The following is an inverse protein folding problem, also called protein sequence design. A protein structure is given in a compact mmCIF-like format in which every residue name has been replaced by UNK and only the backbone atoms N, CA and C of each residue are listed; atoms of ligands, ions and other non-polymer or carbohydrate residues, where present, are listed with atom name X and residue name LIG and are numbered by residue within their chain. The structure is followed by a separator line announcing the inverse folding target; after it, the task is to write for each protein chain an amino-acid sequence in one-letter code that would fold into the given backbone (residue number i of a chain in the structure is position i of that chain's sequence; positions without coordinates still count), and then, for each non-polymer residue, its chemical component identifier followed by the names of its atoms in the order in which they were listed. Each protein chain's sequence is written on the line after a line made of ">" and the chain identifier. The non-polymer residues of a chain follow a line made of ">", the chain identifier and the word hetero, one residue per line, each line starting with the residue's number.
data_IF_241715162171
#
_entry.id   IF_241715162171
#
_cell.length_a   1.000
_cell.length_b   1.000
_cell.length_c   1.000
_cell.angle_alpha   90.00
_cell.angle_beta   90.00
_cell.angle_gamma   90.00
#
_symmetry.space_group_name_H-M   'P 1'
#
loop_
_entity.id
_entity.type
_entity.pdbx_description
1 polymer ?
#
# COMPACT_ATOMS: atom_id res chain seq x y z
N UNK A 1 3.05 -12.30 -17.79
CA UNK A 1 1.60 -11.14 -18.12
C UNK A 1 2.04 -10.07 -18.41
N UNK A 2 1.13 -8.99 -18.27
CA UNK A 2 0.64 -7.28 -18.20
C UNK A 2 0.40 -6.95 -16.83
N UNK A 3 1.50 -6.33 -15.70
CA UNK A 3 0.73 -5.88 -14.57
C UNK A 3 1.28 -4.66 -13.87
N UNK A 4 -0.16 -3.99 -13.61
CA UNK A 4 0.01 -2.58 -13.52
C UNK A 4 -0.20 -2.81 -11.63
N UNK A 5 0.64 -2.20 -11.02
CA UNK A 5 0.67 -1.38 -10.10
C UNK A 5 0.00 0.04 -9.77
N UNK A 6 -1.15 -0.47 -8.90
CA UNK A 6 -1.68 1.03 -8.82
C UNK A 6 -0.85 1.09 -7.57
N UNK A 7 -0.36 2.23 -6.63
CA UNK A 7 -0.04 2.48 -5.37
C UNK A 7 0.20 3.99 -5.24
N UNK A 8 0.31 4.38 -3.74
CA UNK A 8 0.27 5.35 -3.14
C UNK A 8 1.94 6.08 -3.29
N UNK A 9 1.77 7.82 -3.60
CA UNK A 9 3.22 8.41 -3.27
C UNK A 9 3.44 8.47 -1.68
N UNK A 10 3.84 7.71 -0.80
CA UNK A 10 4.00 6.65 0.69
C UNK A 10 4.92 5.89 0.69
N UNK A 11 5.85 6.15 1.78
CA UNK A 11 7.29 5.21 1.82
C UNK A 11 6.79 4.47 1.78
N UNK A 12 5.98 3.87 2.81
CA UNK A 12 5.58 2.19 3.00
C UNK A 12 5.00 1.33 1.24
N UNK A 13 4.15 2.32 0.49
CA UNK A 13 4.01 1.70 -1.04
C UNK A 13 5.52 1.64 -1.16
N UNK A 14 6.44 3.09 -1.40
CA UNK A 14 7.85 3.02 -2.01
C UNK A 14 8.70 1.22 -1.84
N UNK A 15 8.52 1.33 -0.19
CA UNK A 15 9.58 -0.10 0.48
C UNK A 15 8.87 -1.21 -0.23
N UNK A 16 7.40 -1.61 -0.22
CA UNK A 16 6.74 -2.82 -0.77
C UNK A 16 7.29 -2.88 -2.41
N UNK A 17 6.89 -2.00 -3.09
CA UNK A 17 7.42 -1.44 -4.66
C UNK A 17 8.86 -1.99 -4.72
N UNK A 18 9.62 -1.88 -3.65
CA UNK A 18 11.30 -2.11 -4.08
C UNK A 18 11.44 -3.82 -3.65
N UNK A 19 10.46 -4.43 -3.06
CA UNK A 19 10.69 -6.07 -2.82
C UNK A 19 9.81 -6.81 -3.96
N UNK A 20 8.48 -5.65 -4.27
CA UNK A 20 7.70 -6.32 -5.56
C UNK A 20 8.40 -6.47 -7.18
N UNK A 21 8.33 -5.44 -7.64
CA UNK A 21 8.86 -4.79 -8.61
C UNK A 21 10.18 -5.69 -9.70
N UNK A 22 11.71 -5.82 -8.58
CA UNK A 22 12.49 -6.57 -9.32
C UNK A 22 12.23 -7.99 -8.87
N UNK A 23 11.29 -8.51 -8.81
CA UNK A 23 10.95 -10.14 -8.74
C UNK A 23 9.87 -9.74 -9.64
N UNK A 24 8.89 -9.00 -9.48
CA UNK A 24 7.62 -9.24 -11.05
C UNK A 24 8.26 -8.92 -12.67
N UNK A 25 9.09 -8.26 -12.61
CA UNK A 25 9.86 -7.83 -13.96
C UNK A 25 10.74 -9.00 -14.55
N UNK A 26 10.75 -9.96 -13.27
CA UNK A 26 11.66 -11.48 -14.41
C UNK A 26 10.54 -11.68 -15.24
N UNK A 27 9.83 -11.97 -15.18
CA UNK A 27 8.69 -12.87 -16.27
C UNK A 27 7.56 -12.20 -16.44
N UNK A 28 7.40 -10.66 -16.14
CA UNK A 28 6.39 -9.84 -16.54
C UNK A 28 6.89 -8.25 -17.12
N UNK A 29 5.76 -8.15 -18.06
CA UNK A 29 5.88 -6.22 -18.26
C UNK A 29 5.00 -5.74 -17.11
N UNK A 30 5.85 -4.88 -16.60
CA UNK A 30 5.07 -4.03 -15.39
C UNK A 30 5.12 -2.69 -15.61
N UNK A 31 3.66 -2.06 -15.28
CA UNK A 31 3.60 -0.76 -15.28
C UNK A 31 3.39 -0.13 -14.03
N UNK A 32 3.58 1.15 -13.47
CA UNK A 32 3.50 1.77 -12.12
C UNK A 32 2.40 3.07 -12.11
N UNK A 33 1.47 2.99 -11.73
CA UNK A 33 0.42 3.97 -11.64
C UNK A 33 0.35 4.75 -10.55
N UNK A 34 0.57 6.06 -9.86
CA UNK A 34 0.89 6.37 -8.42
C UNK A 34 -0.50 7.60 -8.55
N UNK A 35 -1.04 7.20 -7.16
CA UNK A 35 -1.76 8.40 -6.83
C UNK A 35 -1.02 9.51 -5.84
N UNK A 36 -1.69 10.48 -6.06
CA UNK A 36 -0.75 11.57 -4.56
C UNK A 36 -1.96 11.49 -3.51
N UNK A 37 -2.69 11.38 -3.73
CA UNK A 37 -3.56 11.34 -2.35
C UNK A 37 -4.63 10.33 -1.75
N UNK A 38 -4.93 9.86 -0.60
CA UNK A 38 -5.91 9.18 -0.31
C UNK A 38 -6.94 10.11 0.60
N UNK A 39 -8.03 9.82 0.47
CA UNK A 39 -9.65 10.36 0.96
C UNK A 39 -9.99 11.89 0.70
N UNK A 40 -10.36 12.39 0.96
CA UNK A 40 -11.08 13.60 0.97
C UNK A 40 -10.34 14.65 2.02
N UNK A 41 -10.52 16.21 2.04
CA UNK A 41 -9.61 17.19 2.67
C UNK A 41 -10.64 17.54 3.35
N UNK A 42 -10.85 17.13 4.73
CA UNK A 42 -10.96 17.31 6.02
C UNK A 42 -9.87 18.25 7.10
N UNK A 43 -10.15 18.61 7.74
CA UNK A 43 -9.18 19.52 9.28
C UNK A 43 -8.22 17.89 9.54
N UNK A 44 -7.05 17.74 8.62
CA UNK A 44 -6.23 16.69 9.33
C UNK A 44 -5.88 17.10 10.77
N UNK A 45 -6.04 16.10 11.65
CA UNK A 45 -5.32 16.36 13.19
C UNK A 45 -3.74 16.26 13.06
N UNK A 46 -3.50 17.10 14.33
CA UNK A 46 -1.84 17.44 13.77
C UNK A 46 -1.20 15.91 13.92
N UNK A 47 -1.26 15.37 14.44
CA UNK A 47 -0.94 13.73 14.26
C UNK A 47 -0.53 13.08 13.29
N UNK A 48 -1.67 13.30 12.29
CA UNK A 48 -1.35 12.75 11.34
C UNK A 48 -1.08 13.49 9.71
N UNK A 49 -0.88 15.11 10.35
CA UNK A 49 -0.16 15.86 9.32
C UNK A 49 1.47 15.17 9.92
N UNK A 50 1.61 15.35 11.31
CA UNK A 50 3.26 14.86 11.16
C UNK A 50 3.56 13.37 10.39
N UNK A 51 2.33 12.30 10.42
CA UNK A 51 2.57 11.10 9.59
C UNK A 51 2.80 11.30 8.02
N UNK A 52 1.97 11.92 7.76
CA UNK A 52 2.30 12.76 6.43
C UNK A 52 3.37 13.18 5.62
N UNK A 53 3.75 14.30 6.78
CA UNK A 53 5.31 14.43 6.51
C UNK A 53 6.24 13.64 6.42
N UNK A 54 6.14 12.61 7.55
CA UNK A 54 7.24 11.58 7.27
C UNK A 54 6.82 10.70 5.73
N UNK A 55 5.45 10.21 6.00
CA UNK A 55 5.73 9.14 4.63
C UNK A 55 5.48 10.10 3.20
N UNK A 56 5.18 11.31 3.22
CA UNK A 56 5.58 11.99 2.03
C UNK A 56 6.22 12.96 1.40
N UNK A 57 5.70 13.64 2.47
CA UNK A 57 6.68 15.08 2.10
C UNK A 57 8.23 14.97 2.44
N UNK A 58 9.00 15.05 3.14
CA UNK A 58 10.47 14.44 3.69
C UNK A 58 10.84 13.69 3.25
N UNK A 59 10.29 12.29 2.66
CA UNK A 59 10.94 11.16 1.72
C UNK A 59 10.79 11.65 0.42
N UNK A 60 9.24 12.08 -0.34
CA UNK A 60 9.36 12.71 -1.85
C UNK A 60 10.03 13.60 -1.83
N UNK A 61 10.34 14.77 -1.04
CA UNK A 61 10.00 16.22 -1.55
C UNK A 61 12.13 16.33 -0.83
N UNK A 62 12.66 16.07 -0.11
CA UNK A 62 13.97 15.57 0.42
C UNK A 62 14.98 14.54 0.57
N UNK A 63 14.29 13.53 0.38
CA UNK A 63 15.20 12.54 0.73
C UNK A 63 15.15 11.69 -1.14
N UNK A 64 14.44 11.52 -1.22
CA UNK A 64 14.17 11.40 -2.95
C UNK A 64 15.09 11.67 -4.03
N UNK A 65 15.35 12.94 -3.90
CA UNK A 65 16.00 13.92 -4.99
C UNK A 65 17.56 13.25 -4.24
N UNK A 66 17.56 12.83 -3.19
CA UNK A 66 19.11 13.06 -2.52
C UNK A 66 19.66 11.76 -2.69
N UNK A 67 19.03 10.71 -2.36
CA UNK A 67 18.97 9.45 -2.40
C UNK A 67 20.55 8.54 -3.96
N UNK A 68 19.75 9.28 -4.63
CA UNK A 68 20.34 8.57 -6.21
C UNK A 68 22.12 9.31 -6.09
N UNK A 69 22.33 10.52 -5.57
CA UNK A 69 23.39 11.37 -5.58
C UNK A 69 24.69 10.71 -4.15
N UNK A 70 23.83 10.19 -3.65
CA UNK A 70 24.39 9.48 -2.59
C UNK A 70 25.55 8.04 -2.87
N UNK A 71 27.06 7.89 -2.71
CA UNK A 71 27.90 7.04 -3.28
C UNK A 71 27.63 6.26 -2.39
N UNK A 72 26.27 4.88 -2.69
CA UNK A 72 26.10 3.50 -1.65
C UNK A 72 26.43 2.27 -2.57
N UNK A 73 27.17 1.49 -1.93
CA UNK A 73 27.11 0.15 -2.27
C UNK A 73 26.27 -0.60 -2.63
N UNK A 74 26.14 -1.30 -3.62
CA UNK A 74 25.38 -2.29 -4.19
C UNK A 74 24.24 -2.65 -3.40
N UNK A 75 22.79 -2.49 -3.39
CA UNK A 75 21.74 -2.48 -2.50
C UNK A 75 21.01 -1.54 -2.39
N UNK A 76 21.07 -0.41 -2.21
CA UNK A 76 19.83 0.69 -1.97
C UNK A 76 18.28 0.47 -2.92
N UNK A 77 17.20 0.93 -1.83
CA UNK A 77 16.25 1.05 -2.57
C UNK A 77 16.28 2.22 -3.34
N UNK A 78 15.19 1.57 -4.83
CA UNK A 78 14.58 3.14 -5.46
C UNK A 78 13.85 3.83 -4.83
N UNK A 79 13.94 5.08 -4.78
CA UNK A 79 13.37 6.19 -4.91
C UNK A 79 11.88 6.09 -6.23
N UNK A 80 10.58 6.73 -6.26
CA UNK A 80 9.59 6.82 -7.43
C UNK A 80 10.70 7.02 -8.73
N UNK A 81 11.22 7.85 -8.41
CA UNK A 81 11.79 8.38 -9.71
C UNK A 81 12.72 7.66 -10.14
N UNK A 82 13.47 6.37 -9.34
CA UNK A 82 14.50 5.48 -9.50
C UNK A 82 14.26 4.54 -10.04
N UNK A 83 12.54 3.98 -9.83
CA UNK A 83 11.46 2.97 -10.47
C UNK A 83 10.91 3.71 -12.03
N UNK A 84 11.28 4.60 -12.64
CA UNK A 84 10.79 4.96 -14.20
C UNK A 84 12.04 4.69 -14.31
N UNK A 85 13.35 4.76 -14.26
CA UNK A 85 14.30 4.52 -15.11
C UNK A 85 14.48 2.69 -15.03
N UNK A 86 14.15 1.97 -13.72
CA UNK A 86 14.04 1.01 -13.44
C UNK A 86 13.38 0.20 -14.18
N UNK A 87 11.79 0.56 -14.63
CA UNK A 87 11.12 -0.08 -15.40
C UNK A 87 11.01 -0.10 -16.84
N UNK A 88 12.35 1.10 -17.72
CA UNK A 88 12.24 1.64 -18.22
C UNK A 88 11.00 2.35 -19.08
N UNK A 89 9.83 2.89 -18.19
CA UNK A 89 8.68 3.11 -18.63
C UNK A 89 8.40 4.65 -17.63
N UNK A 90 7.41 5.25 -18.42
CA UNK A 90 7.08 6.32 -17.79
C UNK A 90 5.62 5.89 -16.48
N UNK A 91 6.59 6.65 -15.33
CA UNK A 91 5.69 6.71 -14.09
C UNK A 91 4.42 7.63 -14.15
N UNK A 92 3.24 7.05 -14.38
CA UNK A 92 2.26 7.70 -14.77
C UNK A 92 1.38 8.08 -13.48
N UNK A 93 1.01 9.34 -13.08
CA UNK A 93 0.65 10.11 -11.90
C UNK A 93 -1.17 10.18 -11.93
N UNK A 94 -1.90 9.69 -11.22
CA UNK A 94 -3.32 9.39 -11.38
C UNK A 94 -3.73 10.48 -10.00
N UNK A 95 -4.41 10.87 -10.68
CA UNK A 95 -5.75 12.10 -10.06
C UNK A 95 -6.89 11.52 -9.52
N UNK A 96 -7.43 10.97 -10.79
CA UNK A 96 -8.83 10.39 -11.05
C UNK A 96 -8.93 9.04 -11.98
N UNK A 97 -8.81 7.74 -11.18
CA UNK A 97 -8.88 6.84 -11.80
C UNK A 97 -9.99 6.14 -12.54
N UNK A 98 -11.36 6.59 -12.25
CA UNK A 98 -12.31 6.27 -13.11
C UNK A 98 -12.52 7.27 -14.00
N UNK A 99 -11.28 8.20 -14.51
CA UNK A 99 -12.02 9.14 -14.97
C UNK A 99 -12.26 8.44 -16.60
N UNK A 100 -12.24 9.37 -17.98
CA UNK A 100 -13.03 9.04 -19.32
C UNK A 100 -11.40 8.40 -19.67
N UNK A 101 -10.11 9.68 -19.34
CA UNK A 101 -8.63 9.61 -19.89
C UNK A 101 -8.07 8.14 -19.20
N UNK A 102 -8.27 7.87 -17.79
CA UNK A 102 -7.47 6.73 -17.34
C UNK A 102 -8.11 5.70 -17.41
N UNK A 103 -9.41 5.43 -17.51
CA UNK A 103 -9.91 4.43 -18.57
C UNK A 103 -9.78 3.87 -19.87
N UNK A 104 -9.58 5.01 -20.61
CA UNK A 104 -8.47 4.79 -22.05
C UNK A 104 -7.61 4.38 -22.15
N UNK A 105 -6.54 5.46 -21.11
CA UNK A 105 -4.95 4.24 -21.18
C UNK A 105 -5.05 2.97 -20.29
N UNK A 106 -6.10 2.98 -19.67
CA UNK A 106 -6.43 1.09 -19.14
C UNK A 106 -6.66 0.34 -20.14
N UNK A 107 -7.86 0.54 -21.00
CA UNK A 107 -8.32 0.17 -21.82
C UNK A 107 -6.75 -0.28 -23.15
N UNK A 108 -5.86 0.61 -23.34
CA UNK A 108 -5.16 0.92 -24.33
C UNK A 108 -3.61 -0.41 -23.54
N UNK A 109 -3.47 -0.06 -22.36
CA UNK A 109 -2.42 -0.98 -21.99
C UNK A 109 -2.86 -2.40 -21.90
N UNK A 110 -4.26 -2.59 -21.69
CA UNK A 110 -4.52 -3.88 -21.24
C UNK A 110 -4.04 -4.85 -20.71
N UNK A 111 -3.69 -4.33 -18.93
CA UNK A 111 -2.90 -4.95 -17.87
C UNK A 111 -3.74 -6.60 -17.75
N UNK A 112 -3.24 -7.72 -17.77
CA UNK A 112 -3.62 -8.90 -17.37
C UNK A 112 -4.39 -8.80 -15.90
N UNK A 113 -3.70 -8.15 -14.85
CA UNK A 113 -4.01 -7.95 -13.50
C UNK A 113 -3.46 -6.68 -12.75
N UNK A 114 -4.29 -6.01 -12.37
CA UNK A 114 -4.20 -5.10 -11.16
C UNK A 114 -4.10 -5.17 -10.09
N UNK A 115 -2.63 -4.60 -9.33
CA UNK A 115 -1.85 -5.01 -8.25
C UNK A 115 -2.12 -3.44 -7.20
N UNK A 116 -3.48 -3.41 -6.07
CA UNK A 116 -3.25 -2.23 -5.55
C UNK A 116 -2.72 -2.38 -4.29
N UNK A 117 -1.68 -0.97 -3.77
CA UNK A 117 -0.91 -1.22 -2.44
C UNK A 117 -1.68 0.27 -2.48
N UNK A 118 -2.11 0.17 -1.00
CA UNK A 118 -2.39 1.45 -0.58
C UNK A 118 -3.06 2.73 -1.72
N UNK A 119 -3.58 2.26 -2.88
CA UNK A 119 -4.00 3.31 -3.90
C UNK A 119 -4.96 4.04 -3.47
N UNK A 120 -4.80 5.38 -3.33
CA UNK A 120 -5.86 6.31 -3.18
C UNK A 120 -7.39 6.28 -3.49
N UNK A 121 -7.82 5.54 -4.82
CA UNK A 121 -8.43 5.88 -5.54
C UNK A 121 -9.71 4.57 -5.50
N UNK A 122 -11.24 4.70 -5.34
CA UNK A 122 -12.24 3.73 -5.30
C UNK A 122 -11.67 3.22 -6.92
N UNK A 123 -11.74 1.82 -7.10
CA UNK A 123 -12.38 1.70 -8.66
C UNK A 123 -13.13 1.21 -8.77
N UNK A 124 -13.94 1.38 -9.70
CA UNK A 124 -15.46 1.46 -10.28
C UNK A 124 -15.33 0.36 -11.38
N UNK A 125 -17.01 -0.50 -11.89
CA UNK A 125 -16.95 -1.17 -12.68
C UNK A 125 -16.19 -1.17 -13.95
N UNK A 126 -16.12 0.21 -14.70
CA UNK A 126 -14.96 0.07 -15.71
C UNK A 126 -13.64 -0.08 -16.12
N UNK A 127 -13.15 0.06 -14.71
CA UNK A 127 -11.82 -0.10 -14.40
C UNK A 127 -11.79 -1.78 -13.65
N UNK A 128 -12.42 -2.14 -12.88
CA UNK A 128 -12.63 -3.34 -12.51
C UNK A 128 -12.51 -4.92 -13.32
N UNK A 129 -13.51 -4.24 -14.82
CA UNK A 129 -13.22 -5.50 -15.97
C UNK A 129 -12.59 -4.72 -16.77
N UNK A 130 -11.69 -4.51 -16.51
CA UNK A 130 -10.68 -4.44 -17.58
C UNK A 130 -9.07 -5.53 -17.25
N UNK A 131 -8.98 -6.11 -16.46
CA UNK A 131 -7.91 -7.15 -16.00
C UNK A 131 -8.83 -8.43 -16.47
N UNK A 132 -7.79 -9.17 -17.01
CA UNK A 132 -8.37 -10.33 -17.21
C UNK A 132 -8.50 -11.83 -16.41
N UNK A 133 -7.21 -11.35 -15.09
CA UNK A 133 -7.09 -12.17 -14.23
C UNK A 133 -7.22 -10.87 -12.86
N UNK A 134 -8.56 -10.20 -13.06
CA UNK A 134 -8.64 -9.15 -11.62
C UNK A 134 -7.50 -8.78 -11.54
N UNK A 135 -8.42 -7.89 -9.81
CA UNK A 135 -7.92 -7.07 -9.78
C UNK A 135 -7.42 -7.78 -7.64
N UNK A 136 -5.95 -7.60 -6.95
CA UNK A 136 -5.80 -7.77 -5.96
C UNK A 136 -5.50 -6.94 -5.30
N UNK A 137 -5.81 -7.06 -3.94
CA UNK A 137 -5.60 -5.60 -3.16
C UNK A 137 -4.83 -6.04 -1.87
N UNK A 138 -3.96 -5.51 -1.83
CA UNK A 138 -3.07 -5.41 0.05
C UNK A 138 -3.31 -4.36 0.78
N UNK A 139 -4.60 -5.04 2.09
CA UNK A 139 -4.95 -4.16 2.95
C UNK A 139 -4.45 -4.21 4.07
N UNK A 140 -4.36 -3.18 4.99
CA UNK A 140 -3.56 -3.21 5.93
C UNK A 140 -4.11 -3.13 6.99
N UNK A 141 -4.85 -4.48 7.00
CA UNK A 141 -5.99 -4.50 8.41
C UNK A 141 -6.30 -5.90 7.80
N UNK A 142 -6.43 -6.37 9.30
CA UNK A 142 -7.61 -8.13 9.42
C UNK A 142 -8.75 -8.20 9.13
N UNK A 143 -9.15 -8.46 7.61
CA UNK A 143 -10.65 -8.59 7.29
C UNK A 143 -11.41 -9.73 7.73
N UNK A 144 -12.13 -9.74 7.88
CA UNK A 144 -13.54 -8.47 7.81
C UNK A 144 -13.70 -7.58 9.03
N UNK A 145 -12.65 -7.12 9.90
CA UNK A 145 -13.07 -6.73 11.18
C UNK A 145 -12.73 -5.19 11.03
N UNK A 146 -11.77 -4.93 10.40
CA UNK A 146 -11.17 -3.56 10.13
C UNK A 146 -11.30 -3.64 8.71
N UNK A 147 -12.52 -3.25 8.19
CA UNK A 147 -12.07 -2.28 6.87
C UNK A 147 -11.97 -1.00 6.77
N UNK A 148 -11.58 0.17 5.73
CA UNK A 148 -11.63 1.11 5.61
C UNK A 148 -9.80 1.75 5.61
N UNK A 149 -9.67 2.80 6.46
CA UNK A 149 -8.36 3.08 6.58
C UNK A 149 -7.93 2.98 7.58
N UNK A 150 -6.56 3.16 7.44
CA UNK A 150 -5.36 3.08 8.96
C UNK A 150 -5.63 1.66 9.80
N UNK A 151 -6.63 0.88 9.21
CA UNK A 151 -6.52 -0.37 9.82
C UNK A 151 -5.90 -0.67 10.88
N UNK A 152 -4.50 -0.71 10.63
CA UNK A 152 -3.67 -0.92 12.12
C UNK A 152 -3.38 0.01 13.29
N UNK A 153 -3.83 1.05 12.80
CA UNK A 153 -3.88 2.30 13.71
C UNK A 153 -5.07 1.90 14.46
N UNK A 154 -6.46 1.40 13.97
CA UNK A 154 -7.69 1.42 14.49
C UNK A 154 -7.69 0.04 15.76
N UNK A 155 -6.76 -1.22 15.10
CA UNK A 155 -6.76 -2.22 15.75
C UNK A 155 -6.01 -1.93 17.26
N UNK A 156 -4.50 -0.99 16.70
CA UNK A 156 -3.91 -0.64 18.38
C UNK A 156 -4.43 0.28 19.11
N UNK A 157 -5.35 1.00 18.36
CA UNK A 157 -6.16 2.23 19.56
C UNK A 157 -7.31 0.89 20.16
N UNK A 158 -7.62 -0.17 19.26
CA UNK A 158 -8.93 -1.27 20.21
C UNK A 158 -8.10 -1.73 21.48
N UNK A 159 -6.57 -1.70 21.71
CA UNK A 159 -5.88 -2.97 22.03
C UNK A 159 -6.11 -4.47 21.75
N UNK A 160 -6.13 -4.40 20.79
CA UNK A 160 -5.89 -5.43 20.19
C UNK A 160 -4.36 -6.45 19.72
N UNK A 161 -4.21 -7.56 20.15
CA UNK A 161 -3.11 -7.92 20.53
C UNK A 161 -2.25 -8.17 19.06
N UNK A 162 -3.47 -8.73 17.85
CA UNK A 162 -2.90 -8.84 16.52
C UNK A 162 -3.21 -7.82 15.47
N UNK A 163 -2.23 -7.42 14.43
CA UNK A 163 -2.36 -6.68 13.48
C UNK A 163 -2.25 -7.37 12.16
N UNK A 164 -2.66 -6.80 11.30
CA UNK A 164 -2.27 -8.08 10.36
C UNK A 164 -2.31 -6.95 8.99
N UNK A 165 -1.81 -7.63 7.38
CA UNK A 165 -2.67 -7.32 6.51
C UNK A 165 -3.49 -8.38 5.94
N UNK A 166 -4.38 -7.97 4.70
CA UNK A 166 -5.15 -9.20 4.57
C UNK A 166 -4.83 -8.80 2.61
N UNK A 167 -4.19 -9.82 1.85
CA UNK A 167 -4.65 -9.35 0.66
C UNK A 167 -5.80 -9.99 0.04
N UNK A 168 -6.88 -9.50 -0.61
CA UNK A 168 -8.19 -9.77 -1.02
C UNK A 168 -8.44 -9.39 -2.55
N UNK A 169 -9.30 -9.46 -3.14
CA UNK A 169 -9.83 -9.05 -4.29
C UNK A 169 -10.52 -7.78 -4.60
N UNK A 170 -11.02 -7.38 -5.44
CA UNK A 170 -11.46 -6.58 -5.76
C UNK A 170 -12.73 -6.69 -6.51
N UNK A 171 -13.58 -7.07 -6.63
CA UNK A 171 -14.80 -7.61 -7.42
C UNK A 171 -16.00 -6.78 -7.70
N UNK A 172 -16.12 -5.66 -7.06
CA UNK A 172 -16.71 -4.53 -7.20
C UNK A 172 -16.42 -3.34 -6.32
N UNK A 173 -17.21 -2.17 -6.74
CA UNK A 173 -17.06 -0.89 -6.40
C UNK A 173 -17.01 -0.73 -4.52
N UNK A 174 -17.50 -1.53 -3.61
CA UNK A 174 -17.26 -2.02 -2.64
C UNK A 174 -15.70 -1.57 -1.56
N UNK A 175 -15.53 -1.17 -0.38
CA UNK A 175 -14.92 -1.38 -0.04
C UNK A 175 -14.10 -2.66 1.13
N UNK A 176 -12.94 -2.69 0.45
CA UNK A 176 -12.53 -3.73 1.49
C UNK A 176 -13.37 -5.15 1.35
N UNK A 177 -14.38 -5.79 0.48
CA UNK A 177 -15.03 -6.88 0.62
C UNK A 177 -15.01 -7.99 -0.33
N UNK A 178 -13.85 -8.12 -1.22
CA UNK A 178 -13.59 -8.95 -2.07
C UNK A 178 -13.30 -10.69 -1.05
N UNK A 179 -12.62 -11.30 -1.64
CA UNK A 179 -12.46 -12.46 -1.28
C UNK A 179 -10.87 -12.29 -0.92
N UNK A 180 -10.97 -12.92 0.39
CA UNK A 180 -9.73 -12.87 1.24
C UNK A 180 -8.72 -14.46 0.14
N UNK A 181 -7.63 -13.64 -0.05
CA UNK A 181 -6.72 -14.37 -0.64
C UNK A 181 -5.63 -15.15 0.65
N UNK A 182 -5.46 -14.42 1.31
CA UNK A 182 -4.28 -14.49 2.47
C UNK A 182 -4.50 -13.63 3.06
N UNK A 183 -4.48 -13.72 4.55
CA UNK A 183 -4.30 -13.15 5.98
C UNK A 183 -3.04 -13.62 6.94
N UNK A 184 -1.80 -12.34 6.66
CA UNK A 184 -0.70 -11.97 7.33
C UNK A 184 -0.87 -11.23 8.81
N UNK A 185 -0.32 -11.91 9.65
CA UNK A 185 -0.83 -11.31 11.27
C UNK A 185 0.95 -11.17 12.03
N UNK A 186 0.81 -9.93 12.83
CA UNK A 186 2.00 -9.59 13.64
C UNK A 186 1.32 -9.34 14.87
N UNK A 187 2.31 -9.72 15.94
CA UNK A 187 1.76 -9.45 17.26
C UNK A 187 2.26 -7.95 17.32
N UNK A 188 1.22 -7.14 17.97
CA UNK A 188 1.31 -5.11 18.05
C UNK A 188 2.78 -5.08 19.60
N UNK A 189 3.97 -4.39 19.16
CA UNK A 189 5.04 -4.27 19.77
C UNK A 189 4.58 -2.85 20.84
N UNK A 190 3.89 -2.57 21.85
CA UNK A 190 3.58 -1.39 22.60
C UNK A 190 5.04 -0.08 22.74
N UNK A 191 6.82 -0.27 21.91
CA UNK A 191 7.29 0.20 22.36
C UNK A 191 7.88 0.54 20.73
N UNK A 192 7.05 0.21 19.67
CA UNK A 192 7.17 0.70 18.40
C UNK A 192 5.77 1.41 17.95
N UNK A 193 6.42 2.43 16.93
CA UNK A 193 5.51 3.26 16.40
C UNK A 193 4.60 2.68 15.38
N UNK A 194 3.26 3.42 15.09
CA UNK A 194 2.37 2.98 14.13
C UNK A 194 2.92 2.55 13.06
N UNK A 195 4.05 3.63 12.10
CA UNK A 195 4.75 3.55 11.35
C UNK A 195 5.58 2.70 10.86
N UNK A 196 6.05 2.43 12.06
CA UNK A 196 7.41 0.87 11.99
C UNK A 196 6.16 -0.43 12.21
N UNK A 197 5.32 -0.99 12.21
CA UNK A 197 4.37 -1.50 12.36
C UNK A 197 3.94 -1.71 10.73
N UNK A 198 3.21 -0.73 10.36
CA UNK A 198 2.97 -1.02 9.01
C UNK A 198 4.13 -1.38 7.52
N UNK A 199 5.12 -0.16 8.05
CA UNK A 199 6.12 -1.05 7.02
C UNK A 199 6.90 -2.62 7.43
N UNK A 200 6.67 -2.90 8.85
CA UNK A 200 6.88 -4.95 8.97
C UNK A 200 6.01 -5.29 8.28
N UNK A 201 4.59 -5.06 8.36
CA UNK A 201 3.73 -5.51 7.84
C UNK A 201 3.42 -5.95 6.23
N UNK A 202 3.73 -4.40 5.54
CA UNK A 202 4.31 -4.88 3.97
C UNK A 202 5.48 -5.38 3.62
N UNK A 203 6.00 -5.76 4.20
CA UNK A 203 7.27 -6.93 4.05
C UNK A 203 6.32 -7.81 3.42
N UNK A 204 6.08 -8.62 4.45
CA UNK A 204 5.55 -9.71 4.33
C UNK A 204 4.19 -9.63 3.63
N UNK A 205 2.85 -8.55 3.65
CA UNK A 205 2.26 -8.27 2.46
C UNK A 205 2.73 -8.14 1.27
N UNK A 206 4.26 -8.03 0.60
CA UNK A 206 4.85 -7.82 -0.77
C UNK A 206 4.92 -9.51 -0.65
N UNK A 207 5.72 -10.20 0.04
CA UNK A 207 5.69 -11.71 0.02
C UNK A 207 4.18 -12.42 -0.97
N UNK A 208 3.20 -11.76 0.14
CA UNK A 208 1.70 -12.67 0.07
C UNK A 208 1.45 -12.64 -1.53
N UNK A 209 1.53 -10.97 -1.84
CA UNK A 209 1.40 -10.30 -3.62
C UNK A 209 2.39 -11.17 -4.40
N UNK A 210 3.69 -11.71 -4.24
CA UNK A 210 4.47 -12.18 -5.05
C UNK A 210 4.22 -13.83 -5.07
N UNK A 211 3.44 -14.44 -4.17
CA UNK A 211 3.15 -16.14 -4.10
C UNK A 211 2.25 -15.71 -4.77
N UNK A 212 1.09 -14.92 -4.77
CA UNK A 212 -0.76 -14.60 -5.79
C UNK A 212 -0.46 -14.34 -7.18
N UNK A 213 0.42 -13.39 -7.60
CA UNK A 213 1.46 -13.67 -8.98
C UNK A 213 1.70 -14.64 -9.56
N UNK A 214 2.61 -15.43 -8.86
CA UNK A 214 3.24 -16.69 -9.48
C UNK A 214 1.82 -17.69 -9.43
N UNK A 215 1.18 -17.79 -8.50
CA UNK A 215 -0.17 -18.69 -9.15
C UNK A 215 -1.04 -18.43 -10.02
N UNK A 216 -0.98 -17.04 -10.16
CA UNK A 216 -1.95 -16.52 -11.39
C UNK A 216 -1.13 -16.40 -13.01
N UNK A 217 0.17 -16.55 -12.42
CA UNK A 217 1.31 -16.69 -13.94
C UNK A 217 1.08 -17.97 -14.54
N UNK A 218 0.85 -18.90 -13.28
CA UNK A 218 0.45 -20.23 -14.01
C UNK A 218 -0.92 -21.02 -14.71
N UNK A 219 -1.68 -20.23 -14.51
CA UNK A 219 -3.18 -19.88 -15.04
C UNK A 219 -3.60 -21.19 -13.67
N UNK A 220 -3.05 -21.15 -12.51
CA UNK A 220 -3.82 -21.40 -11.45
C UNK A 220 -4.88 -20.37 -11.03
N UNK A 221 -5.86 -21.42 -10.32
CA UNK A 221 -6.97 -20.23 -9.43
C UNK A 221 -6.20 -19.78 -8.11
N UNK A 222 -6.76 -18.51 -8.11
CA UNK A 222 -6.56 -18.53 -6.34
C UNK A 222 -7.26 -19.16 -5.22
N UNK A 223 -6.58 -19.44 -4.41
CA UNK A 223 -7.37 -20.37 -3.77
C UNK A 223 -7.51 -18.65 -2.60
N UNK A 224 -8.94 -18.57 -2.50
CA UNK A 224 -9.96 -17.76 -2.12
C UNK A 224 -11.06 -17.76 -1.11
N UNK A 225 -11.54 -16.99 -0.65
CA UNK A 225 -12.51 -17.25 0.37
C UNK A 225 -13.47 -15.85 1.03
N UNK A 226 -14.83 -15.64 0.31
CA UNK A 226 -16.27 -15.62 1.02
C UNK A 226 -15.70 -14.35 2.21
N UNK A 227 -15.48 -13.26 2.68
CA UNK A 227 -15.88 -12.73 3.58
C UNK A 227 -17.04 -12.86 4.84
N UNK A 228 -17.11 -13.11 5.96
CA UNK A 228 -18.49 -13.06 6.62
C UNK A 228 -18.61 -11.56 6.37
N UNK A 229 -20.05 -11.43 6.76
CA UNK A 229 -20.69 -10.17 7.37
C UNK A 229 -20.26 -9.43 8.19
N UNK A 230 -19.78 -7.70 7.96
CA UNK A 230 -19.18 -7.10 9.28
C UNK A 230 -19.63 -6.00 8.85
N UNK A 231 -19.46 -5.25 10.15
CA UNK A 231 -20.57 -3.98 10.26
C UNK A 231 -19.19 -2.82 10.27
N UNK A 232 -18.03 -3.32 10.25
CA UNK A 232 -16.92 -2.61 11.26
C UNK A 232 -15.95 -1.83 10.45
N UNK A 233 -16.63 -0.53 9.52
CA UNK A 233 -15.56 0.08 8.52
C UNK A 233 -15.53 1.58 9.29
N UNK A 234 -14.05 1.94 9.18
CA UNK A 234 -13.35 2.87 10.02
C UNK A 234 -12.87 3.86 8.80
N UNK A 235 -12.74 5.47 9.25
CA UNK A 235 -12.49 6.88 8.28
C UNK A 235 -10.98 6.91 9.32
N UNK A 236 -10.17 7.86 8.41
CA UNK A 236 -9.18 8.09 9.41
C UNK A 236 -9.61 8.89 10.61
N UNK A 237 -8.59 8.58 11.69
CA UNK A 237 -9.15 9.11 13.12
C UNK A 237 -9.49 10.54 12.70
N UNK A 238 -10.51 11.19 14.28
CA UNK A 238 -10.06 12.93 14.12
C UNK A 238 -9.27 12.38 15.14
N UNK A 239 -9.69 14.33 15.60
CA UNK A 239 -8.44 14.40 16.67
C UNK A 239 -8.55 14.20 18.48
N UNK A 240 -9.84 13.76 18.38
CA UNK A 240 -9.73 12.68 20.05
C UNK A 240 -9.36 11.54 19.73
N UNK A 241 -9.56 11.30 18.97
CA UNK A 241 -9.06 9.31 18.55
C UNK A 241 -7.64 9.33 18.26
N UNK A 242 -6.91 10.71 17.94
CA UNK A 242 -5.26 10.15 17.75
C UNK A 242 -4.68 10.57 19.39
N UNK A 243 -5.58 11.56 20.17
CA UNK A 243 -5.23 11.60 21.43
C UNK A 243 -5.49 11.03 22.13
N UNK A 244 -6.50 10.10 22.23
CA UNK A 244 -6.83 8.65 23.00
C UNK A 244 -5.64 7.49 22.88
N UNK A 245 -4.89 7.69 21.18
CA UNK A 245 -3.89 6.28 20.78
C UNK A 245 -2.67 7.07 21.20
N UNK A 246 -2.42 8.07 21.26
CA UNK A 246 -1.36 9.10 22.25
C UNK A 246 -1.22 8.24 23.51
N UNK A 247 -2.46 8.99 24.72
CA UNK A 247 -2.77 8.77 26.24
C UNK A 247 -2.67 7.19 26.38
N UNK A 248 -2.98 6.46 25.45
CA UNK A 248 -2.83 4.93 25.68
C UNK A 248 -0.98 4.61 25.79
N UNK A 249 -0.41 5.15 25.34
CA UNK A 249 1.00 4.98 25.20
C UNK A 249 1.74 4.85 23.84
N UNK A 250 0.84 4.91 23.09
CA UNK A 250 1.20 4.48 21.77
C UNK A 250 1.23 5.64 20.60
N UNK A 251 2.51 5.59 19.83
CA UNK A 251 3.20 6.92 19.05
C UNK A 251 3.10 6.59 17.32
N UNK A 252 2.21 7.28 16.93
CA UNK A 252 1.85 7.35 15.68
C UNK A 252 3.63 7.73 14.95
N UNK A 253 4.59 8.10 15.15
CA UNK A 253 5.76 7.83 14.90
C UNK A 253 6.80 8.32 15.64
N UNK A 254 8.26 7.62 15.89
CA UNK A 254 9.05 7.90 16.37
C UNK A 254 9.98 7.87 14.95
N UNK A 255 10.92 8.96 15.48
CA UNK A 255 11.87 9.68 14.31
C UNK A 255 13.20 8.93 14.46
N UNK A 256 13.39 8.48 15.36
CA UNK A 256 14.77 7.73 15.51
C UNK A 256 14.47 6.24 14.87
N UNK A 257 13.33 5.23 14.48
CA UNK A 257 12.84 4.67 14.13
C UNK A 257 12.44 4.79 12.55
N UNK A 258 12.09 5.79 11.96
CA UNK A 258 12.20 6.56 11.05
C UNK A 258 13.26 6.79 10.58
N UNK A 259 14.97 7.66 11.05
CA UNK A 259 15.75 7.67 10.46
C UNK A 259 16.82 6.29 10.59
N UNK A 260 16.63 5.01 10.84
CA UNK A 260 17.09 4.22 11.24
C UNK A 260 16.63 3.19 9.99
N UNK A 261 15.36 3.28 9.45
CA UNK A 261 14.28 2.43 8.72
C UNK A 261 15.00 3.11 7.18
N UNK A 262 15.30 4.19 7.82
CA UNK A 262 15.91 5.72 5.93
C UNK A 262 17.59 4.67 6.08
N UNK A 263 17.97 4.80 7.00
CA UNK A 263 19.83 4.55 6.70
C UNK A 263 19.82 2.60 6.65
N UNK A 264 18.90 1.85 6.82
CA UNK A 264 19.16 0.44 6.60
C UNK A 264 18.76 0.30 5.14
N UNK A 265 17.61 0.96 4.67
CA UNK A 265 16.78 0.59 2.93
C UNK A 265 17.60 1.37 1.58
N UNK A 266 17.71 3.11 2.30
CA UNK A 266 17.89 3.85 1.18
C UNK A 266 19.13 4.27 1.01
N UNK A 267 20.11 3.95 2.37
CA UNK A 267 21.38 4.74 2.64
C UNK A 267 22.73 3.70 2.44
#
# INVERSE_FOLDING_TARGET
>A
MKILFLANKDLASNFALNKLLPEACKHHEVHLWLSAKVGKSNVIPTPLKTLKFFEQDLFNQLLSPLIPKIKSTNNTYKTFDGFSVFLNSAIRDVKQINSPEMINGLNELAPALIVSIRFGGILKEKVINIPTKGIINLHSGILPKYKGVMATFWAMKNNDNKIGTTLHTIDDGSIDAGQIIKTSTARVNREKAYLWHVLELYKQGATDILAAIETLENDELLCSQPQEKSASYFTFPNKNECLDFEQSGFKIIDEQEYIEFIQQYYL
#
